data_IF_052785202130
#
_entry.id   IF_052785202130
#
_cell.length_a   1.000
_cell.length_b   1.000
_cell.length_c   1.000
_cell.angle_alpha   90.00
_cell.angle_beta   90.00
_cell.angle_gamma   90.00
#
_symmetry.space_group_name_H-M   'P 1'
#
loop_
_entity.id
_entity.type
_entity.pdbx_description
1 polymer ?
#
# COMPACT_ATOMS: atom_id res chain seq x y z
N UNK A 1 -6.71 -12.05 5.79
CA UNK A 1 -7.53 -11.23 5.10
C UNK A 1 -7.35 -9.43 5.32
N UNK A 2 -7.29 -8.74 4.19
CA UNK A 2 -7.02 -7.30 4.54
C UNK A 2 -8.62 -6.89 3.94
N UNK A 3 -9.15 -5.72 4.92
CA UNK A 3 -10.51 -5.53 4.79
C UNK A 3 -10.31 -4.03 4.42
N UNK A 4 -11.27 -3.77 3.55
CA UNK A 4 -11.22 -2.94 2.35
C UNK A 4 -12.67 -2.24 1.70
N UNK A 5 -13.27 -0.98 1.95
CA UNK A 5 -14.02 -0.63 1.16
C UNK A 5 -14.00 -0.60 -0.34
N UNK A 6 -15.36 -1.15 -0.90
CA UNK A 6 -15.19 -1.59 -2.91
C UNK A 6 -15.11 -0.36 -3.15
N UNK A 7 -13.78 0.03 -3.82
CA UNK A 7 -14.01 1.59 -4.55
C UNK A 7 -14.19 1.18 -5.77
N UNK A 8 -14.20 -0.01 -6.72
CA UNK A 8 -14.51 -0.24 -7.86
C UNK A 8 -15.33 -1.25 -8.33
N UNK A 9 -15.90 -1.49 -9.48
CA UNK A 9 -17.32 -2.39 -9.57
C UNK A 9 -16.81 -3.38 -9.43
N UNK A 10 -17.67 -4.45 -9.59
CA UNK A 10 -17.51 -5.72 -9.17
C UNK A 10 -16.17 -6.60 -10.20
N UNK A 11 -15.09 -7.58 -10.34
CA UNK A 11 -14.63 -8.47 -11.35
C UNK A 11 -13.42 -7.16 -11.66
N UNK A 12 -13.57 -5.83 -11.45
CA UNK A 12 -12.61 -5.15 -11.72
C UNK A 12 -11.09 -5.45 -11.83
N UNK A 13 -10.57 -6.44 -11.01
CA UNK A 13 -9.31 -6.81 -10.92
C UNK A 13 -8.94 -7.94 -12.57
N UNK A 14 -10.11 -8.60 -12.80
CA UNK A 14 -10.12 -9.25 -13.87
C UNK A 14 -10.24 -8.81 -15.27
N UNK A 15 -10.58 -6.95 -15.52
CA UNK A 15 -10.47 -6.40 -16.19
C UNK A 15 -9.99 -5.60 -17.04
N UNK A 16 -10.11 -4.68 -17.91
CA UNK A 16 -8.91 -3.63 -18.29
C UNK A 16 -7.45 -3.76 -17.62
N UNK A 17 -6.89 -2.82 -16.74
CA UNK A 17 -5.27 -2.89 -16.73
C UNK A 17 -5.16 -3.84 -15.58
N UNK A 18 -6.11 -5.28 -15.25
CA UNK A 18 -6.11 -5.87 -13.93
C UNK A 18 -6.00 -5.30 -12.55
N UNK A 19 -4.88 -5.33 -11.45
CA UNK A 19 -4.36 -5.25 -10.29
C UNK A 19 -4.79 -3.92 -10.08
N UNK A 20 -3.88 -3.44 -11.66
CA UNK A 20 -3.63 -1.69 -11.98
C UNK A 20 -4.14 -0.87 -11.97
N UNK A 21 -4.46 0.11 -11.16
CA UNK A 21 -5.62 1.13 -11.47
C UNK A 21 -4.59 2.74 -11.10
N UNK A 22 -5.02 2.63 -12.47
CA UNK A 22 -4.19 4.46 -12.97
C UNK A 22 -5.03 5.77 -12.99
N UNK A 23 -4.41 7.27 -13.36
CA UNK A 23 -5.52 8.05 -13.28
C UNK A 23 -6.98 7.96 -14.23
N UNK A 24 -7.79 8.04 -14.02
CA UNK A 24 -9.18 7.67 -14.92
C UNK A 24 -9.57 6.51 -15.04
N UNK A 25 -9.18 5.40 -14.33
CA UNK A 25 -9.41 4.30 -14.90
C UNK A 25 -11.22 4.33 -14.39
N UNK A 26 -11.75 3.50 -15.23
CA UNK A 26 -13.23 3.54 -15.94
C UNK A 26 -13.74 2.63 -15.01
N UNK A 27 -12.99 1.79 -14.46
CA UNK A 27 -13.64 0.84 -13.04
C UNK A 27 -13.89 1.10 -11.72
N UNK A 28 -13.22 2.37 -11.43
CA UNK A 28 -13.33 2.85 -10.20
C UNK A 28 -15.00 3.98 -10.13
N UNK A 29 -15.68 3.36 -8.87
CA UNK A 29 -17.03 3.84 -9.19
C UNK A 29 -16.95 5.65 -8.60
N UNK A 30 -18.22 6.31 -9.01
CA UNK A 30 -18.38 7.54 -8.43
C UNK A 30 -18.04 7.93 -7.03
N UNK A 31 -17.89 7.06 -6.18
CA UNK A 31 -18.43 7.18 -4.88
C UNK A 31 -16.83 6.66 -4.70
N UNK A 32 -16.29 5.64 -5.29
CA UNK A 32 -14.92 5.52 -5.10
C UNK A 32 -14.11 6.35 -5.47
N UNK A 33 -14.10 7.06 -6.35
CA UNK A 33 -13.29 8.01 -6.62
C UNK A 33 -13.17 8.96 -4.82
N UNK A 34 -14.31 9.61 -4.69
CA UNK A 34 -14.21 10.12 -2.91
C UNK A 34 -13.09 9.20 -2.28
N UNK A 35 -13.81 8.09 -2.06
CA UNK A 35 -13.05 7.31 -0.75
C UNK A 35 -11.66 7.05 -1.03
N UNK A 36 -11.57 7.11 -2.56
CA UNK A 36 -9.91 6.87 -2.65
C UNK A 36 -8.98 8.33 -2.24
N UNK A 37 -9.83 9.26 -2.83
CA UNK A 37 -9.04 10.34 -2.89
C UNK A 37 -8.81 11.21 -1.21
N UNK A 38 -9.66 10.56 -0.40
CA UNK A 38 -9.68 11.03 1.62
C UNK A 38 -9.21 9.60 1.84
N UNK A 39 -8.64 8.43 1.42
CA UNK A 39 -7.84 6.53 1.63
C UNK A 39 -9.27 6.35 2.91
N UNK A 40 -10.74 6.91 2.69
CA UNK A 40 -11.33 6.38 3.57
C UNK A 40 -11.78 4.54 3.41
N UNK A 41 -11.39 3.85 2.24
CA UNK A 41 -11.40 3.17 1.66
C UNK A 41 -10.32 2.20 2.29
N UNK A 42 -9.64 2.71 3.22
CA UNK A 42 -8.72 1.64 3.30
C UNK A 42 -9.18 1.48 5.32
N UNK A 43 -10.12 2.63 5.75
CA UNK A 43 -10.66 2.53 7.18
C UNK A 43 -10.63 1.06 7.65
N UNK A 44 -11.39 -0.11 6.83
CA UNK A 44 -11.41 -0.90 7.93
C UNK A 44 -10.01 -1.94 7.92
N UNK A 45 -9.22 -1.35 7.69
CA UNK A 45 -7.90 -1.96 8.47
C UNK A 45 -7.81 -2.22 9.43
N UNK A 46 -7.94 -1.17 10.05
CA UNK A 46 -8.59 -1.23 11.27
C UNK A 46 -8.63 -2.21 12.55
N UNK A 47 -9.65 -2.94 11.74
CA UNK A 47 -10.27 -4.15 12.25
C UNK A 47 -9.08 -4.74 11.87
N UNK A 48 -7.93 -4.92 11.09
CA UNK A 48 -7.18 -5.89 10.88
C UNK A 48 -6.20 -5.77 12.06
N UNK A 49 -5.98 -4.01 12.70
CA UNK A 49 -4.75 -3.88 13.48
C UNK A 49 -5.45 -4.32 14.76
N UNK A 50 -6.81 -4.11 15.47
CA UNK A 50 -7.23 -4.51 16.42
C UNK A 50 -7.07 -6.25 16.86
N UNK A 51 -7.23 -7.00 15.38
CA UNK A 51 -6.93 -8.27 15.80
C UNK A 51 -5.64 -8.62 15.38
N UNK A 52 -4.93 -7.40 15.11
CA UNK A 52 -3.52 -8.40 15.05
C UNK A 52 -3.17 -8.75 13.91
N UNK A 53 -3.27 -8.96 12.83
CA UNK A 53 -3.35 -8.90 11.37
C UNK A 53 -2.42 -7.80 10.80
N UNK A 54 -1.99 -6.64 11.12
CA UNK A 54 -1.60 -5.64 10.56
C UNK A 54 -1.02 -4.39 12.10
N UNK A 55 -0.18 -3.65 11.35
CA UNK A 55 0.37 -2.79 12.67
C UNK A 55 -0.06 -1.44 12.06
N UNK A 56 0.58 -0.31 12.58
CA UNK A 56 0.01 0.99 12.00
C UNK A 56 0.92 1.12 11.19
N UNK A 57 1.83 1.19 11.14
CA UNK A 57 3.33 1.52 10.85
C UNK A 57 4.17 0.11 10.17
N UNK A 58 4.18 0.01 9.33
CA UNK A 58 4.83 -1.47 8.11
C UNK A 58 4.95 -0.92 7.28
N UNK A 59 5.52 -2.70 6.44
CA UNK A 59 5.35 -3.05 5.04
C UNK A 59 3.91 -2.88 4.49
N UNK A 60 3.94 -2.67 3.46
CA UNK A 60 2.27 -2.68 2.55
C UNK A 60 2.58 -4.01 2.11
N UNK A 61 1.80 -4.69 2.20
CA UNK A 61 1.65 -6.34 1.58
C UNK A 61 1.80 -6.51 0.39
N UNK A 62 2.18 -7.50 -0.32
CA UNK A 62 1.95 -6.98 -1.92
C UNK A 62 0.54 -8.46 -1.90
N UNK A 63 0.32 -8.14 -3.08
CA UNK A 63 -0.53 -9.25 -3.18
C UNK A 63 0.18 -10.89 -3.15
N UNK A 64 -0.28 -11.96 -3.52
CA UNK A 64 0.42 -13.42 -3.18
C UNK A 64 1.21 -13.57 -4.63
N UNK A 65 -0.16 -12.73 -5.58
CA UNK A 65 0.55 -13.04 -7.23
C UNK A 65 1.30 -11.78 -7.80
N UNK A 66 0.97 -10.99 -6.91
CA UNK A 66 1.65 -9.92 -7.35
C UNK A 66 2.13 -8.78 -6.90
N UNK A 67 3.94 -8.17 -7.22
CA UNK A 67 4.10 -7.80 -8.11
C UNK A 67 4.55 -9.24 -9.04
N UNK A 68 5.06 -10.20 -8.26
CA UNK A 68 5.28 -11.84 -8.92
C UNK A 68 4.98 -12.65 -7.57
N UNK A 69 4.87 -13.85 -8.37
CA UNK A 69 4.24 -14.83 -6.84
C UNK A 69 5.44 -14.80 -5.97
N UNK A 70 4.99 -14.80 -4.66
CA UNK A 70 5.89 -14.48 -3.62
C UNK A 70 7.10 -15.88 -3.33
N UNK A 71 6.64 -17.35 -3.99
CA UNK A 71 8.12 -17.92 -4.05
C UNK A 71 8.99 -17.16 -5.18
N UNK A 72 9.16 -16.20 -6.13
CA UNK A 72 9.87 -15.59 -6.74
C UNK A 72 10.88 -14.43 -6.44
N UNK A 73 10.11 -14.12 -4.43
CA UNK A 73 10.89 -13.16 -4.07
C UNK A 73 12.60 -13.95 -3.48
N UNK A 74 13.43 -13.33 -3.42
CA UNK A 74 14.86 -13.12 -2.96
C UNK A 74 14.52 -13.70 -1.85
N UNK A 75 15.80 -14.11 -1.09
CA UNK A 75 16.05 -14.39 0.57
C UNK A 75 16.09 -12.71 1.07
N UNK A 76 16.89 -11.80 0.60
CA UNK A 76 16.78 -10.41 1.10
C UNK A 76 15.39 -9.72 0.82
N UNK A 77 14.36 -9.81 -0.36
CA UNK A 77 13.42 -9.40 0.09
C UNK A 77 12.41 -9.83 0.71
N UNK A 78 12.36 -10.82 1.12
CA UNK A 78 11.45 -11.85 2.17
C UNK A 78 11.65 -11.32 3.20
N UNK A 79 12.37 -10.84 4.03
CA UNK A 79 13.35 -9.46 5.26
C UNK A 79 11.88 -8.29 4.90
N UNK A 80 11.11 -8.37 3.96
CA UNK A 80 9.76 -7.56 4.56
C UNK A 80 9.02 -8.01 4.64
N UNK A 81 9.13 -9.46 5.56
CA UNK A 81 7.86 -10.08 6.10
C UNK A 81 7.90 -10.58 7.59
N UNK A 82 9.08 -9.67 7.72
CA UNK A 82 9.88 -10.31 9.33
C UNK A 82 8.92 -9.34 10.24
N UNK A 83 8.07 -8.20 9.96
CA UNK A 83 7.67 -7.53 10.77
C UNK A 83 5.86 -7.36 10.40
N UNK A 84 5.05 -7.09 11.12
CA UNK A 84 3.94 -7.04 10.90
C UNK A 84 3.66 -6.17 9.39
N UNK A 85 2.61 -6.49 8.22
CA UNK A 85 2.43 -5.54 7.17
C UNK A 85 1.28 -4.09 8.12
N UNK A 86 1.78 -2.89 7.71
CA UNK A 86 1.24 -1.91 8.14
C UNK A 86 0.28 -1.41 6.94
N UNK A 87 -0.59 0.08 7.99
CA UNK A 87 -1.40 0.70 7.00
C UNK A 87 -0.60 1.45 6.33
N UNK A 88 0.11 2.59 7.16
CA UNK A 88 1.43 3.31 6.35
C UNK A 88 2.57 2.28 6.72
N UNK A 89 3.71 3.26 5.76
CA UNK A 89 4.93 2.39 5.87
C UNK A 89 5.67 3.61 5.16
N UNK A 90 7.26 3.15 5.72
CA UNK A 90 8.23 4.12 5.13
C UNK A 90 8.28 3.94 3.57
N UNK A 91 7.81 3.17 2.41
CA UNK A 91 7.76 3.52 1.06
C UNK A 91 6.84 4.15 0.47
N UNK A 92 5.60 3.75 1.06
CA UNK A 92 4.15 4.78 1.44
C UNK A 92 4.75 6.06 1.42
N UNK A 93 5.65 6.70 2.33
CA UNK A 93 6.01 7.94 2.47
C UNK A 93 6.69 8.49 1.23
N UNK A 94 7.29 7.90 0.71
CA UNK A 94 8.60 7.82 -0.20
C UNK A 94 8.20 7.61 -1.70
N UNK A 95 6.94 7.98 -1.83
CA UNK A 95 6.27 7.77 -3.09
C UNK A 95 5.31 6.85 -3.40
N UNK A 96 4.84 6.10 -2.27
CA UNK A 96 3.89 5.64 -2.62
C UNK A 96 3.42 4.81 -4.28
N UNK A 97 2.66 4.70 -5.01
CA UNK A 97 2.16 4.54 -6.33
C UNK A 97 3.28 5.07 -7.63
N UNK A 98 4.04 5.62 -7.19
CA UNK A 98 5.10 6.26 -8.33
C UNK A 98 6.11 5.82 -8.37
N UNK A 99 6.46 4.95 -7.56
CA UNK A 99 7.66 4.02 -7.20
C UNK A 99 7.82 2.93 -7.74
N UNK A 100 9.06 1.91 -8.45
CA UNK A 100 8.96 0.92 -9.05
C UNK A 100 8.62 -0.15 -7.84
N UNK A 101 8.52 -1.57 -8.33
CA UNK A 101 8.32 -2.38 -7.23
C UNK A 101 9.53 -3.07 -6.44
N UNK A 102 10.44 -3.17 -6.92
CA UNK A 102 11.87 -3.71 -6.80
C UNK A 102 12.17 -2.17 -5.43
N UNK A 103 12.24 -0.87 -5.67
CA UNK A 103 12.68 -0.03 -5.11
C UNK A 103 11.61 0.14 -3.83
N UNK A 104 10.09 -0.13 -4.23
CA UNK A 104 9.16 -0.13 -2.27
C UNK A 104 9.67 -1.54 -1.91
N UNK A 105 10.30 -2.67 -2.31
CA UNK A 105 10.62 -3.83 -1.88
C UNK A 105 12.22 -3.55 -0.77
N UNK A 106 13.08 -3.08 -1.70
CA UNK A 106 14.19 -2.23 -1.23
C UNK A 106 13.55 -1.72 0.16
N UNK A 107 12.87 -0.27 -0.23
CA UNK A 107 12.44 0.86 0.64
C UNK A 107 12.13 -0.39 2.45
N UNK A 108 10.92 -1.25 2.05
CA UNK A 108 10.29 -2.23 3.10
C UNK A 108 11.30 -2.79 3.54
N UNK A 109 12.46 -3.46 2.86
CA UNK A 109 13.55 -4.39 3.55
C UNK A 109 14.54 -3.22 4.52
N UNK A 110 14.60 -2.13 4.06
CA UNK A 110 15.45 -1.15 4.76
C UNK A 110 14.62 -0.68 6.07
N UNK A 111 13.10 -0.55 5.84
CA UNK A 111 12.25 -0.16 6.98
C UNK A 111 12.56 -1.28 8.26
N UNK A 112 12.40 -2.59 7.77
CA UNK A 112 12.23 -3.80 8.92
C UNK A 112 13.79 -3.66 8.97
N UNK A 113 14.75 -3.61 8.86
CA UNK A 113 16.76 -3.49 9.26
C UNK A 113 16.26 -2.09 10.60
N UNK A 114 15.52 -1.75 10.40
CA UNK A 114 15.38 0.33 11.24
C UNK A 114 14.14 0.37 11.80
N UNK A 115 13.57 -0.73 12.20
CA UNK A 115 12.11 -0.30 12.90
C UNK A 115 12.40 0.29 14.75
N UNK A 116 11.87 1.70 14.43
CA UNK A 116 12.08 1.73 16.10
C UNK A 116 10.92 2.97 16.26
N UNK A 117 10.61 3.32 17.46
CA UNK A 117 9.58 4.38 17.51
C UNK A 117 9.62 5.71 17.31
N UNK A 118 10.82 5.94 16.73
CA UNK A 118 11.17 7.58 16.44
C UNK A 118 10.89 7.70 15.00
N UNK A 119 11.43 6.36 14.25
CA UNK A 119 11.23 6.11 12.71
C UNK A 119 9.31 6.11 12.40
N UNK A 120 8.92 4.93 13.38
CA UNK A 120 7.06 5.20 13.61
C UNK A 120 6.65 6.36 13.31
N UNK A 121 7.23 7.19 14.74
CA UNK A 121 6.58 8.85 14.78
C UNK A 121 6.57 9.64 13.25
N UNK A 122 8.18 9.35 12.96
CA UNK A 122 8.17 10.43 11.68
C UNK A 122 7.70 9.70 10.55
N UNK A 123 7.39 8.47 10.47
CA UNK A 123 6.78 7.73 9.33
C UNK A 123 5.18 8.48 9.33
N UNK A 124 4.55 8.32 10.83
CA UNK A 124 3.30 8.69 11.49
C UNK A 124 3.19 10.55 10.66
N UNK A 125 3.61 11.45 11.24
CA UNK A 125 3.62 12.74 10.85
C UNK A 125 3.98 13.05 9.29
N UNK A 126 4.63 12.41 8.35
CA UNK A 126 4.83 12.31 7.32
C UNK A 126 3.37 11.64 6.23
N UNK A 127 2.90 10.71 6.86
CA UNK A 127 1.60 10.12 6.64
C UNK A 127 0.61 11.11 6.32
N UNK A 128 0.31 11.46 7.78
CA UNK A 128 -0.67 12.64 7.80
C UNK A 128 -0.48 13.99 6.56
N UNK A 129 0.83 14.44 6.48
CA UNK A 129 1.04 15.71 5.53
C UNK A 129 0.79 15.33 4.33
N UNK A 130 1.03 14.14 3.96
CA UNK A 130 0.48 13.33 2.69
C UNK A 130 -1.22 12.96 2.50
N UNK A 131 -1.57 12.78 3.06
CA UNK A 131 -2.98 12.56 3.26
C UNK A 131 -3.69 14.59 3.16
N UNK A 132 -3.22 15.40 4.09
CA UNK A 132 -3.81 16.45 3.67
C UNK A 132 -3.24 17.46 2.33
N UNK A 133 -2.08 16.90 1.44
CA UNK A 133 -1.92 17.48 0.68
C UNK A 133 -2.66 16.72 -0.68
N UNK A 134 -3.35 15.78 -0.29
CA UNK A 134 -3.76 14.33 -1.37
C UNK A 134 -2.70 13.93 -2.38
N UNK A 135 -1.63 14.12 -1.83
CA UNK A 135 -0.30 13.73 -2.63
C UNK A 135 -0.31 12.37 -2.98
N UNK A 136 -0.02 11.79 -4.27
CA UNK A 136 0.56 9.99 -4.58
C UNK A 136 -1.08 9.44 -4.86
N UNK A 137 -2.47 10.11 -4.67
CA UNK A 137 -3.64 9.51 -4.96
C UNK A 137 -3.55 8.41 -6.28
N UNK A 138 -2.40 9.11 -7.47
CA UNK A 138 -2.20 8.51 -8.64
C UNK A 138 -1.29 7.45 -9.05
N UNK A 139 -2.01 6.22 -9.64
CA UNK A 139 -0.37 5.55 -10.04
C UNK A 139 0.38 6.15 -10.93
N UNK A 140 1.38 6.33 -11.45
CA UNK A 140 2.15 7.26 -12.49
C UNK A 140 3.43 5.97 -12.47
N UNK A 141 3.60 5.67 -12.01
CA UNK A 141 4.61 4.14 -11.94
C UNK A 141 4.61 3.23 -13.33
N UNK A 142 5.54 3.37 -13.67
CA UNK A 142 5.69 2.20 -14.81
C UNK A 142 5.58 1.13 -14.03
N UNK A 143 4.75 0.33 -14.97
CA UNK A 143 4.22 -1.35 -14.81
C UNK A 143 5.42 -1.88 -15.92
N UNK A 144 6.11 -2.71 -15.39
CA UNK A 144 6.59 -3.54 -15.97
C UNK A 144 7.13 -4.63 -15.00
#
# INVERSE_FOLDING_TARGET
TIYKFRSMTDGAEHTGSGVYSGKGDARVTKVGKLIRATSIDELPQFINIIVGDMAIVGPRPPLTYHPWPVEQYTEEQFHMFDVRPGITGWAQVHGRKGVEWHERIKMNVWYTQHVSLALDIKILFMTVFKVLRNEDNVNTGATV
#
